data_IF_029678748660
#
_entry.id   IF_029678748660
#
_cell.length_a   1.000
_cell.length_b   1.000
_cell.length_c   1.000
_cell.angle_alpha   90.00
_cell.angle_beta   90.00
_cell.angle_gamma   90.00
#
_symmetry.space_group_name_H-M   'P 1'
#
loop_
_entity.id
_entity.type
_entity.pdbx_description
1 polymer ?
#
# COMPACT_ATOMS: atom_id res chain seq x y z
N UNK A 1 -12.53 10.20 16.75
CA UNK A 1 -13.11 9.02 16.02
C UNK A 1 -11.67 8.17 15.21
N UNK A 2 -10.93 6.95 15.31
CA UNK A 2 -9.77 6.08 14.73
C UNK A 2 -10.97 5.49 14.05
N UNK A 3 -9.86 6.19 12.32
CA UNK A 3 -9.89 4.79 11.57
C UNK A 3 -8.68 4.10 11.04
N UNK A 4 -8.85 3.01 10.88
CA UNK A 4 -8.20 1.60 10.58
C UNK A 4 -8.41 1.42 9.14
N UNK A 5 -7.36 1.83 8.27
CA UNK A 5 -7.41 1.51 6.64
C UNK A 5 -6.54 0.62 6.22
N UNK A 6 -7.36 -0.53 5.79
CA UNK A 6 -5.53 -1.70 5.71
C UNK A 6 -6.48 -2.29 4.49
N UNK A 7 -6.32 -1.95 3.13
CA UNK A 7 -6.87 -2.77 2.15
C UNK A 7 -5.76 -3.25 1.53
N UNK A 8 -6.22 -4.39 0.55
CA UNK A 8 -5.33 -4.58 -0.55
C UNK A 8 -5.36 -4.09 -1.83
N UNK A 9 -4.27 -4.53 -2.81
CA UNK A 9 -4.36 -4.10 -4.00
C UNK A 9 -5.47 -4.17 -4.73
N UNK A 10 -6.00 -3.97 -5.37
CA UNK A 10 -6.88 -4.12 -7.23
C UNK A 10 -5.72 -4.56 -8.34
N UNK A 11 -5.94 -5.58 -8.22
CA UNK A 11 -4.79 -6.28 -9.00
C UNK A 11 -5.35 -5.92 -10.74
N UNK A 12 -3.87 -5.32 -11.20
CA UNK A 12 -3.97 -4.67 -12.47
C UNK A 12 -4.60 -3.64 -12.83
N UNK A 13 -4.60 -2.81 -11.54
CA UNK A 13 -5.43 -1.63 -11.64
C UNK A 13 -4.75 -0.52 -10.65
N UNK A 14 -5.34 -0.83 -9.20
CA UNK A 14 -4.98 -0.31 -7.93
C UNK A 14 -3.61 -0.63 -6.77
N UNK A 15 -2.36 0.28 -6.71
CA UNK A 15 -1.75 -0.20 -5.34
C UNK A 15 -2.48 -0.30 -4.19
N UNK A 16 -2.65 -1.34 -3.43
CA UNK A 16 -2.81 -0.84 -1.85
C UNK A 16 -2.93 0.30 -0.95
N UNK A 17 -2.05 1.22 -1.44
CA UNK A 17 -1.66 2.28 -0.90
C UNK A 17 -2.44 3.08 -1.69
N UNK A 18 -2.79 3.33 -3.04
CA UNK A 18 -3.75 4.15 -3.56
C UNK A 18 -4.90 3.74 -3.48
N UNK A 19 -5.27 2.78 -3.02
CA UNK A 19 -6.92 2.16 -2.75
C UNK A 19 -7.21 3.06 -1.02
N UNK A 20 -5.79 2.63 -0.30
CA UNK A 20 -5.83 3.56 0.80
C UNK A 20 -6.78 4.74 0.76
N UNK A 21 -5.68 5.41 0.21
CA UNK A 21 -5.79 6.92 -0.32
C UNK A 21 -7.06 7.59 -0.33
N UNK A 22 -7.25 6.68 -1.85
CA UNK A 22 -8.86 7.10 -2.13
C UNK A 22 -9.86 6.87 -1.36
N UNK A 23 -10.11 6.02 0.07
CA UNK A 23 -10.81 5.54 0.85
C UNK A 23 -10.50 6.82 2.05
N UNK A 24 -9.17 6.91 2.20
CA UNK A 24 -9.42 8.53 3.31
C UNK A 24 -10.04 9.53 2.81
N UNK A 25 -9.90 9.63 1.12
CA UNK A 25 -10.14 11.28 0.28
C UNK A 25 -11.48 10.88 0.53
N UNK A 26 -12.26 10.02 0.49
CA UNK A 26 -13.78 9.51 0.32
C UNK A 26 -14.55 9.97 1.58
N UNK A 27 -13.63 9.15 2.97
CA UNK A 27 -14.59 9.35 4.27
C UNK A 27 -14.01 11.16 4.73
N UNK A 28 -13.16 11.56 4.45
CA UNK A 28 -12.90 13.01 4.51
C UNK A 28 -14.00 14.03 4.36
N UNK A 29 -14.97 13.61 3.34
CA UNK A 29 -15.88 14.29 2.65
C UNK A 29 -16.86 14.00 4.16
N UNK A 30 -17.26 13.19 4.88
CA UNK A 30 -18.28 12.93 6.05
C UNK A 30 -17.64 13.16 7.14
N UNK A 31 -16.36 12.44 7.44
CA UNK A 31 -15.68 12.02 8.52
C UNK A 31 -14.66 13.14 8.96
N UNK A 32 -14.43 14.74 9.11
CA UNK A 32 -13.32 15.52 8.84
C UNK A 32 -12.27 15.34 9.79
N UNK A 33 -13.02 15.28 10.71
CA UNK A 33 -12.06 15.30 12.08
C UNK A 33 -11.71 14.21 12.32
N UNK A 34 -12.02 12.84 11.63
CA UNK A 34 -11.40 11.27 12.20
C UNK A 34 -10.28 11.75 12.04
N UNK A 35 -9.33 10.36 13.53
CA UNK A 35 -8.41 10.34 12.79
C UNK A 35 -7.49 9.41 12.09
N UNK A 36 -7.11 9.28 10.74
CA UNK A 36 -6.48 8.32 10.01
C UNK A 36 -5.23 7.14 10.36
N UNK A 37 -5.25 6.24 10.31
CA UNK A 37 -4.16 5.09 10.08
C UNK A 37 -4.39 4.62 8.71
N UNK A 38 -3.61 4.58 8.19
CA UNK A 38 -3.66 3.42 6.49
C UNK A 38 -2.46 2.63 6.59
N UNK A 39 -2.92 1.18 6.77
CA UNK A 39 -2.06 -0.01 6.90
C UNK A 39 -1.64 -0.74 5.41
N UNK A 40 -1.54 0.16 4.45
CA UNK A 40 -1.83 -1.15 3.25
C UNK A 40 -1.31 -2.56 3.48
N UNK A 41 -2.00 -3.31 2.68
CA UNK A 41 -1.60 -5.08 3.34
C UNK A 41 -1.54 -5.78 1.63
N UNK A 42 -1.00 -7.02 2.13
CA UNK A 42 -0.55 -7.95 0.86
C UNK A 42 -0.52 -9.26 1.46
N UNK A 43 -1.47 -10.81 0.50
CA UNK A 43 -0.87 -11.81 0.80
C UNK A 43 0.78 -12.32 0.03
N UNK A 44 1.16 -11.70 -0.13
CA UNK A 44 2.84 -12.02 -0.25
C UNK A 44 2.46 -11.84 -2.06
N UNK A 45 1.07 -11.28 -2.96
CA UNK A 45 1.57 -10.81 -4.39
C UNK A 45 2.30 -9.78 -4.70
N UNK A 46 2.07 -9.05 -5.84
CA UNK A 46 2.58 -7.28 -6.19
C UNK A 46 2.34 -6.66 -5.48
N UNK A 47 3.55 -5.96 -5.38
CA UNK A 47 3.43 -4.65 -4.71
C UNK A 47 3.72 -5.10 -2.96
N UNK A 48 3.63 -5.99 -2.36
CA UNK A 48 4.75 -6.52 -0.93
C UNK A 48 5.88 -5.76 -0.91
N UNK A 49 6.83 -5.84 -1.89
CA UNK A 49 7.87 -5.30 -1.10
C UNK A 49 7.93 -3.05 -1.30
N UNK A 50 6.97 -3.06 -1.78
CA UNK A 50 6.57 -1.61 -1.70
C UNK A 50 6.18 -1.11 -0.02
N UNK A 51 5.22 -2.15 -0.05
CA UNK A 51 4.63 -2.38 1.73
C UNK A 51 5.55 -2.31 2.65
N UNK A 52 6.56 -3.44 2.42
CA UNK A 52 7.42 -3.56 3.60
C UNK A 52 8.84 -2.16 3.64
N UNK A 53 8.94 -1.41 2.56
CA UNK A 53 9.65 -1.00 2.05
C UNK A 53 9.18 0.71 3.27
N UNK A 54 7.71 0.79 2.83
CA UNK A 54 6.90 1.61 3.54
C UNK A 54 6.91 2.05 5.14
N UNK A 55 6.23 0.57 5.24
CA UNK A 55 6.12 0.29 6.70
C UNK A 55 7.65 -0.18 7.78
N UNK A 56 8.98 -0.14 7.03
CA UNK A 56 10.04 -0.53 7.80
C UNK A 56 10.71 0.30 7.61
N UNK A 57 10.16 1.31 7.05
CA UNK A 57 11.55 2.61 6.61
C UNK A 57 12.65 1.83 5.80
N UNK A 58 12.80 0.62 5.07
CA UNK A 58 13.40 0.37 4.42
C UNK A 58 14.18 0.74 3.24
N UNK A 59 15.54 0.03 2.36
CA UNK A 59 16.06 0.43 1.41
C UNK A 59 15.83 -0.39 -0.08
N UNK A 60 15.32 -0.15 -0.98
CA UNK A 60 15.44 -0.78 -2.15
C UNK A 60 16.79 -1.04 -2.51
N UNK A 61 17.12 -2.33 -2.98
CA UNK A 61 18.63 -2.25 -3.50
C UNK A 61 18.62 -2.84 -5.21
N UNK A 62 18.68 -2.65 -6.29
CA UNK A 62 18.84 -3.60 -7.09
C UNK A 62 20.30 -3.86 -7.50
N UNK A 63 19.91 -5.17 -8.24
CA UNK A 63 21.42 -5.67 -8.72
C UNK A 63 21.12 -6.32 -10.29
N UNK A 64 21.85 -6.50 -10.86
CA UNK A 64 22.06 -7.18 -12.29
C UNK A 64 21.89 -9.09 -12.14
N UNK A 65 20.88 -9.64 -12.24
CA UNK A 65 21.01 -11.05 -12.46
C UNK A 65 20.75 -11.75 -13.86
N UNK A 66 20.95 -13.00 -13.75
CA UNK A 66 20.51 -13.57 -14.99
C UNK A 66 18.87 -13.50 -14.89
N UNK A 67 18.88 -13.54 -16.46
CA UNK A 67 17.50 -13.26 -16.44
C UNK A 67 17.06 -14.97 -16.88
N UNK A 68 15.40 -15.40 -16.91
CA UNK A 68 14.82 -16.73 -17.01
C UNK A 68 15.70 -17.28 -18.19
N UNK A 69 16.10 -16.59 -19.39
CA UNK A 69 16.56 -17.57 -20.28
C UNK A 69 17.45 -17.66 -20.21
N UNK A 70 18.57 -16.92 -19.22
CA UNK A 70 19.81 -17.16 -18.96
C UNK A 70 20.69 -16.27 -19.81
#
# INVERSE_FOLDING_TARGET
MKIFISPDSFKGSLSAKQVADLIEKGFRKVFTEADYLKVPVSDGGEGILQILINATNGKKYSEFVTDPLG
#
